data_IF_307985129526
#
_entry.id   IF_307985129526
#
_cell.length_a   1.000
_cell.length_b   1.000
_cell.length_c   1.000
_cell.angle_alpha   90.00
_cell.angle_beta   90.00
_cell.angle_gamma   90.00
#
_symmetry.space_group_name_H-M   'P 1'
#
loop_
_entity.id
_entity.type
_entity.pdbx_description
1 polymer ?
#
# COMPACT_ATOMS: atom_id res chain seq x y z
N UNK A 1 9.27 8.62 -7.05
CA UNK A 1 8.59 7.51 -7.89
C UNK A 1 7.66 6.98 -6.63
N UNK A 2 6.23 6.82 -6.93
CA UNK A 2 5.40 5.91 -5.72
C UNK A 2 5.98 4.54 -6.13
N UNK A 3 5.82 3.56 -4.82
CA UNK A 3 5.74 2.18 -5.13
C UNK A 3 4.20 1.90 -4.66
N UNK A 4 4.45 0.61 -6.21
CA UNK A 4 3.20 -0.27 -5.75
C UNK A 4 3.34 -1.42 -5.23
N UNK A 5 3.18 -2.21 -3.93
CA UNK A 5 3.35 -2.87 -3.07
C UNK A 5 1.82 -4.06 -2.93
N UNK A 6 1.89 -4.96 -2.78
CA UNK A 6 0.97 -5.98 -2.32
C UNK A 6 1.41 -6.96 -1.18
N UNK A 7 0.60 -6.83 -0.08
CA UNK A 7 1.11 -7.73 0.77
C UNK A 7 0.87 -8.88 0.29
N UNK A 8 0.86 -9.95 1.29
CA UNK A 8 0.83 -11.58 1.41
C UNK A 8 -0.78 -12.02 1.69
N UNK A 9 -1.36 -11.00 1.83
CA UNK A 9 -2.78 -11.13 2.17
C UNK A 9 -3.72 -10.24 1.50
N UNK A 10 -3.04 -9.79 -0.05
CA UNK A 10 -3.63 -9.47 -0.96
C UNK A 10 -4.16 -7.94 -0.64
N UNK A 11 -3.89 -7.06 -0.02
CA UNK A 11 -3.93 -5.31 0.35
C UNK A 11 -2.88 -4.89 -0.33
N UNK A 12 -3.32 -3.60 -1.15
CA UNK A 12 -2.63 -3.61 -2.08
C UNK A 12 -2.50 -1.65 -1.63
N UNK A 13 -1.27 -1.48 -2.00
CA UNK A 13 -0.38 0.05 -1.05
C UNK A 13 0.02 1.08 -2.80
N UNK A 14 -0.04 2.20 -2.20
CA UNK A 14 0.59 3.05 -3.02
C UNK A 14 1.79 3.77 -1.84
N UNK A 15 2.91 3.73 -1.96
CA UNK A 15 3.73 4.31 -1.22
C UNK A 15 4.34 5.45 -1.75
N UNK A 16 4.25 6.75 -1.51
CA UNK A 16 4.28 7.96 -1.91
C UNK A 16 6.04 8.36 -1.99
N UNK A 17 6.06 8.02 -0.63
CA UNK A 17 7.71 8.71 0.32
C UNK A 17 8.64 7.14 -0.29
N UNK A 18 9.85 7.91 -0.02
CA UNK A 18 11.08 6.70 -0.33
C UNK A 18 11.30 5.46 0.90
N UNK A 19 11.15 4.22 0.54
CA UNK A 19 11.54 3.19 0.75
C UNK A 19 12.56 2.17 0.31
N UNK A 20 13.07 1.53 1.43
CA UNK A 20 13.68 -0.15 0.89
C UNK A 20 13.10 -1.43 0.74
N UNK A 21 12.66 -1.12 -0.53
CA UNK A 21 11.70 -2.30 -0.99
C UNK A 21 12.36 -3.27 -0.65
N UNK A 22 13.09 -3.54 -0.59
CA UNK A 22 13.88 -5.20 0.08
C UNK A 22 13.61 -5.78 1.78
N UNK A 23 13.52 -4.73 2.27
CA UNK A 23 12.96 -4.69 3.68
C UNK A 23 11.09 -5.33 3.57
N UNK A 24 10.55 -5.31 2.51
CA UNK A 24 9.19 -5.66 2.72
C UNK A 24 9.53 -7.32 2.88
N UNK A 25 8.93 -7.99 3.44
CA UNK A 25 8.85 -9.46 3.97
C UNK A 25 7.54 -10.05 3.24
N UNK A 26 7.74 -10.90 2.33
CA UNK A 26 6.32 -11.53 1.84
C UNK A 26 5.54 -10.24 0.36
N UNK A 27 6.06 -9.35 0.79
CA UNK A 27 5.29 -8.44 -0.31
C UNK A 27 5.33 -8.48 -2.13
N UNK A 28 5.21 -8.41 -2.64
CA UNK A 28 5.00 -7.93 -4.13
C UNK A 28 5.19 -6.68 -4.97
N UNK A 29 6.07 -5.96 -5.50
CA UNK A 29 6.18 -4.79 -5.80
C UNK A 29 5.53 -4.81 -7.49
N UNK A 30 5.42 -4.17 -8.03
CA UNK A 30 4.50 -3.58 -9.18
C UNK A 30 5.49 -2.35 -9.55
N UNK A 31 5.41 -2.25 -10.86
CA UNK A 31 5.95 -1.21 -12.14
C UNK A 31 5.03 -0.15 -11.99
N UNK A 32 3.15 -0.55 -11.67
CA UNK A 32 2.54 0.27 -11.96
C UNK A 32 1.32 0.14 -11.18
N UNK A 33 0.69 1.17 -11.16
CA UNK A 33 -0.60 1.17 -10.58
C UNK A 33 -1.79 -0.22 -10.83
N UNK A 34 -1.71 -0.02 -12.63
CA UNK A 34 -2.34 -0.75 -13.66
C UNK A 34 -2.48 -2.33 -12.76
N UNK A 35 -0.77 -2.94 -13.27
CA UNK A 35 -0.41 -4.09 -12.62
C UNK A 35 -0.27 -4.47 -11.41
N UNK A 36 -0.66 -3.65 -10.53
CA UNK A 36 -1.23 -3.62 -8.92
C UNK A 36 -2.13 -4.31 -8.86
N UNK A 37 -3.38 -3.55 -9.40
CA UNK A 37 -4.63 -3.71 -9.74
C UNK A 37 -5.52 -4.52 -10.46
N UNK A 38 -4.44 -5.36 -11.55
CA UNK A 38 -4.49 -6.05 -12.11
C UNK A 38 -4.55 -7.41 -11.84
N UNK A 39 -3.45 -7.98 -10.78
CA UNK A 39 -3.41 -9.00 -9.91
C UNK A 39 -3.82 -8.62 -8.56
N UNK A 40 -4.61 -7.53 -7.80
CA UNK A 40 -5.53 -8.00 -7.05
C UNK A 40 -6.87 -8.50 -7.65
N UNK A 41 -6.97 -7.75 -8.74
CA UNK A 41 -8.68 -8.29 -9.42
C UNK A 41 -8.74 -9.58 -9.55
N UNK A 42 -7.61 -10.16 -9.81
CA UNK A 42 -7.20 -11.70 -10.22
C UNK A 42 -7.78 -12.37 -8.81
N UNK A 43 -7.37 -11.63 -7.59
CA UNK A 43 -7.14 -12.54 -6.72
C UNK A 43 -8.94 -12.30 -5.90
N UNK A 44 -9.72 -11.37 -5.62
CA UNK A 44 -10.74 -10.60 -5.32
C UNK A 44 -11.92 -11.27 -6.58
N UNK A 45 -11.72 -11.74 -7.63
CA UNK A 45 -12.94 -11.53 -8.42
C UNK A 45 -13.23 -9.93 -8.86
N UNK A 46 -12.82 -8.77 -8.54
CA UNK A 46 -13.06 -7.40 -8.55
C UNK A 46 -12.62 -7.63 -10.09
N UNK A 47 -13.46 -6.29 -10.91
CA UNK A 47 -12.99 -5.98 -12.00
C UNK A 47 -11.62 -4.47 -11.36
N UNK A 48 -10.63 -4.43 -12.01
CA UNK A 48 -9.82 -3.13 -12.14
C UNK A 48 -10.63 -1.62 -11.72
N UNK A 49 -12.09 -1.42 -12.57
CA UNK A 49 -12.74 -0.52 -12.08
C UNK A 49 -13.27 -0.58 -10.65
N UNK A 50 -13.74 -1.56 -10.25
CA UNK A 50 -13.83 -1.58 -8.58
C UNK A 50 -12.61 -1.26 -7.64
N UNK A 51 -11.43 -1.69 -7.78
CA UNK A 51 -10.44 -1.82 -7.16
C UNK A 51 -9.96 -0.15 -7.44
N UNK A 52 -10.19 0.69 -8.08
CA UNK A 52 -9.65 1.77 -8.51
C UNK A 52 -10.18 3.10 -7.99
N UNK A 53 -8.77 3.75 -6.50
CA UNK A 53 -9.33 4.26 -5.55
C UNK A 53 -9.70 3.33 -4.20
N UNK A 54 -9.35 2.20 -4.17
CA UNK A 54 -9.17 0.95 -2.91
C UNK A 54 -7.88 1.46 -2.41
N UNK A 55 -7.03 1.34 -3.24
CA UNK A 55 -5.63 1.55 -2.56
C UNK A 55 -5.32 1.84 -1.29
N UNK A 56 -4.68 1.54 -0.63
CA UNK A 56 -4.02 2.31 1.09
C UNK A 56 -2.36 3.34 0.23
N UNK A 57 -3.25 4.74 -0.21
CA UNK A 57 -2.02 5.63 -0.32
C UNK A 57 -1.32 5.54 1.23
N UNK A 58 0.32 5.89 1.00
CA UNK A 58 0.82 6.33 2.21
C UNK A 58 2.12 7.30 2.10
N UNK A 59 2.39 7.82 2.89
CA UNK A 59 3.68 8.57 2.61
C UNK A 59 4.06 9.35 3.72
N UNK A 60 5.06 10.14 4.01
CA UNK A 60 5.55 10.41 5.16
C UNK A 60 5.65 12.31 5.40
N UNK A 61 4.78 12.57 6.31
CA UNK A 61 5.14 14.25 6.28
C UNK A 61 5.46 14.46 7.99
N UNK A 62 6.07 15.49 7.65
CA UNK A 62 8.07 15.66 9.03
C UNK A 62 8.09 15.10 9.91
N UNK A 63 8.42 13.85 9.48
CA UNK A 63 9.36 12.58 9.84
C UNK A 63 8.08 11.28 9.62
N UNK A 64 6.65 11.45 10.09
CA UNK A 64 5.68 10.57 10.55
C UNK A 64 4.74 9.88 9.16
N UNK A 65 5.28 8.88 9.22
CA UNK A 65 3.95 8.04 8.10
C UNK A 65 2.86 7.58 8.43
N UNK A 66 2.30 8.14 7.53
CA UNK A 66 0.55 8.78 7.36
C UNK A 66 -0.23 7.93 6.49
N UNK A 67 -1.16 6.86 6.70
CA UNK A 67 -2.29 6.87 5.61
C UNK A 67 -3.51 8.00 5.36
N UNK A 68 -3.95 7.99 3.67
CA UNK A 68 -4.61 8.44 3.38
C UNK A 68 -6.21 7.92 3.21
N UNK A 69 -7.21 8.28 3.58
CA UNK A 69 -8.98 7.63 3.48
C UNK A 69 -8.98 7.94 2.82
N UNK A 70 -9.99 7.50 1.58
CA UNK A 70 -10.73 7.48 0.58
C UNK A 70 -11.55 9.18 0.57
N UNK A 71 -11.44 10.03 2.11
CA UNK A 71 -11.91 11.32 2.22
C UNK A 71 -10.83 12.01 2.09
N UNK A 72 -9.46 11.77 1.95
CA UNK A 72 -8.13 12.72 2.18
C UNK A 72 -7.70 12.93 3.17
N UNK A 73 -8.19 12.69 4.65
CA UNK A 73 -8.03 12.35 5.77
C UNK A 73 -6.85 11.68 6.15
N UNK A 74 -5.52 12.51 6.38
CA UNK A 74 -4.48 12.00 6.93
C UNK A 74 -4.44 11.02 8.09
N UNK A 75 -4.00 9.30 8.19
CA UNK A 75 -4.09 9.04 9.80
C UNK A 75 -2.72 8.68 9.84
N UNK A 76 -2.28 8.69 10.81
CA UNK A 76 -1.12 8.40 11.77
C UNK A 76 -0.90 7.46 11.55
N UNK A 77 0.25 6.26 10.85
CA UNK A 77 0.36 4.68 11.33
C UNK A 77 1.44 4.73 12.47
N UNK A 78 1.17 4.46 13.53
CA UNK A 78 1.56 4.16 14.69
C UNK A 78 2.83 3.85 14.60
N UNK A 79 3.64 4.66 15.25
CA UNK A 79 5.50 4.49 15.16
C UNK A 79 6.07 3.62 15.66
N UNK A 80 5.52 2.88 16.85
CA UNK A 80 5.94 1.55 17.29
C UNK A 80 6.11 0.67 16.60
N UNK A 81 5.11 0.65 15.33
CA UNK A 81 5.57 -0.25 14.20
C UNK A 81 6.68 0.58 13.10
N UNK A 82 7.62 -0.31 12.56
CA UNK A 82 8.14 0.03 11.54
C UNK A 82 7.08 -0.44 10.14
N UNK A 83 7.15 0.86 9.55
CA UNK A 83 6.37 0.97 7.95
C UNK A 83 6.57 -0.55 7.16
N UNK A 84 7.59 -0.99 7.44
CA UNK A 84 7.77 -2.37 6.44
C UNK A 84 6.70 -3.30 7.15
N UNK A 85 6.85 -3.42 8.48
CA UNK A 85 6.19 -4.62 9.22
C UNK A 85 5.01 -4.56 9.21
N UNK A 86 3.89 -2.70 8.59
CA UNK A 86 3.12 -2.45 8.24
C UNK A 86 2.63 -2.48 7.27
N UNK A 87 3.56 -2.64 6.32
CA UNK A 87 3.60 -2.83 4.77
C UNK A 87 2.77 -4.59 4.74
N UNK A 88 4.03 -5.30 5.45
CA UNK A 88 4.24 -6.65 5.12
C UNK A 88 2.59 -7.52 5.55
N UNK A 89 2.12 -6.97 7.10
CA UNK A 89 1.19 -7.50 7.77
C UNK A 89 0.18 -6.97 8.23
N UNK A 90 0.08 -5.84 7.38
CA UNK A 90 -1.27 -5.23 7.85
C UNK A 90 -2.65 -5.73 7.76
N UNK A 91 -3.32 -6.07 8.11
CA UNK A 91 -4.82 -6.88 8.33
C UNK A 91 -5.93 -6.01 9.08
N UNK A 92 -7.07 -5.75 8.01
CA UNK A 92 -8.17 -4.94 8.55
C UNK A 92 -8.86 -5.50 9.11
#
# INVERSE_FOLDING_TARGET
>A
MPHFIMNVLGHFFVVESEIDTSKLDGCTCFDSLDTLLAAAAKNTECTIEDLQGCEIRIFKVDGDWHETTHRGELIPIDDAQSIYDFLSNYEL
#
